data_IF_047876534492
#
_entry.id   IF_047876534492
#
_cell.length_a   1.000
_cell.length_b   1.000
_cell.length_c   1.000
_cell.angle_alpha   90.00
_cell.angle_beta   90.00
_cell.angle_gamma   90.00
#
_symmetry.space_group_name_H-M   'P 1'
#
loop_
_entity.id
_entity.type
_entity.pdbx_description
1 polymer ?
#
# COMPACT_ATOMS: atom_id res chain seq x y z
N UNK A 1 -10.79 -6.68 -3.47
CA UNK A 1 -10.92 -7.60 -2.05
C UNK A 1 -10.72 -6.49 -1.35
N UNK A 2 -11.69 -6.25 -0.14
CA UNK A 2 -11.76 -5.00 1.05
C UNK A 2 -10.86 -6.04 2.51
N UNK A 3 -9.67 -5.16 2.33
CA UNK A 3 -8.77 -5.49 3.83
C UNK A 3 -9.28 -5.27 5.19
N UNK A 4 -9.18 -5.42 6.39
CA UNK A 4 -8.88 -4.65 7.66
C UNK A 4 -8.11 -4.21 7.64
N UNK A 5 -8.28 -2.47 8.28
CA UNK A 5 -7.03 -1.45 8.28
C UNK A 5 -6.27 -2.03 9.14
N UNK A 6 -6.58 -3.15 9.99
CA UNK A 6 -4.91 -3.60 10.38
C UNK A 6 -4.39 -4.53 10.01
N UNK A 7 -4.71 -4.94 8.61
CA UNK A 7 -3.46 -5.39 7.84
C UNK A 7 -2.76 -4.38 6.97
N UNK A 8 -2.71 -3.04 7.43
CA UNK A 8 -2.44 -1.79 6.62
C UNK A 8 -0.78 -2.19 7.89
N UNK A 9 0.30 -2.13 7.13
CA UNK A 9 1.85 -2.16 7.47
C UNK A 9 2.28 -0.64 8.45
N UNK A 10 2.38 -0.62 9.73
CA UNK A 10 2.59 0.46 10.18
C UNK A 10 1.45 1.46 10.44
N UNK A 11 0.40 1.19 10.33
CA UNK A 11 -1.00 1.54 11.16
C UNK A 11 -1.23 0.93 12.40
N UNK A 12 -0.60 1.84 13.42
CA UNK A 12 -0.79 1.40 14.97
C UNK A 12 -2.19 1.53 15.34
N UNK A 13 -2.64 0.66 16.40
CA UNK A 13 -3.63 0.82 17.09
C UNK A 13 -4.35 1.89 17.12
N UNK A 14 -3.78 3.04 17.72
CA UNK A 14 -4.33 4.42 17.93
C UNK A 14 -4.51 5.26 16.72
N UNK A 15 -3.81 4.60 15.71
CA UNK A 15 -4.70 5.73 14.32
C UNK A 15 -5.62 4.84 14.09
N UNK A 16 -5.40 3.25 13.59
CA UNK A 16 -6.94 2.55 13.53
C UNK A 16 -7.90 3.10 14.45
N UNK A 17 -7.90 3.24 15.24
CA UNK A 17 -9.01 3.52 16.61
C UNK A 17 -9.49 4.80 15.90
N UNK A 18 -8.39 6.14 15.48
CA UNK A 18 -9.23 7.49 15.22
C UNK A 18 -9.92 7.15 14.33
N UNK A 19 -9.47 6.28 13.38
CA UNK A 19 -9.85 6.04 11.76
C UNK A 19 -11.29 5.25 11.91
N UNK A 20 -11.42 4.59 12.61
CA UNK A 20 -12.66 3.83 12.82
C UNK A 20 -13.63 4.78 13.55
N UNK A 21 -13.35 5.63 14.29
CA UNK A 21 -14.12 6.59 14.89
C UNK A 21 -14.92 7.41 13.67
N UNK A 22 -13.42 8.06 12.96
CA UNK A 22 -14.55 8.57 11.34
C UNK A 22 -15.17 7.82 10.18
N UNK A 23 -15.64 6.55 10.94
CA UNK A 23 -16.20 5.57 10.34
C UNK A 23 -14.83 4.80 9.02
N UNK A 24 -13.87 4.62 9.01
CA UNK A 24 -13.23 4.10 8.19
C UNK A 24 -12.42 2.82 9.17
N UNK A 25 -13.15 2.18 8.23
CA UNK A 25 -13.03 0.36 9.34
C UNK A 25 -12.09 -0.62 7.72
N UNK A 26 -12.16 0.03 6.41
CA UNK A 26 -11.42 -0.53 5.73
C UNK A 26 -10.34 0.01 4.76
N UNK A 27 -9.46 -0.67 4.24
CA UNK A 27 -8.66 -0.14 3.15
C UNK A 27 -9.28 0.68 2.22
N UNK A 28 -10.27 0.36 1.45
CA UNK A 28 -10.82 0.58 0.35
C UNK A 28 -11.78 1.90 0.94
N UNK A 29 -12.35 2.33 2.09
CA UNK A 29 -13.08 3.27 2.84
C UNK A 29 -11.83 4.39 3.34
N UNK A 30 -10.91 3.96 3.28
CA UNK A 30 -9.68 4.72 3.83
C UNK A 30 -8.89 4.95 2.37
N UNK A 31 -8.64 4.78 1.14
CA UNK A 31 -8.52 4.92 0.08
C UNK A 31 -9.33 5.75 -0.36
N UNK A 32 -10.65 5.72 -0.43
CA UNK A 32 -11.71 6.73 -1.37
C UNK A 32 -11.28 8.04 -0.19
N UNK A 33 -11.40 8.11 1.13
CA UNK A 33 -11.53 9.33 2.08
C UNK A 33 -9.77 9.74 1.58
N UNK A 34 -8.90 9.38 1.72
CA UNK A 34 -7.89 10.19 1.57
C UNK A 34 -6.95 10.07 -0.01
N UNK A 35 -8.20 9.98 -0.81
CA UNK A 35 -7.74 9.78 -2.63
C UNK A 35 -7.37 11.23 -2.90
N UNK A 36 -7.72 12.23 -2.35
CA UNK A 36 -7.45 13.84 -2.69
C UNK A 36 -6.92 14.43 -1.58
N UNK A 37 -5.84 15.64 -2.03
CA UNK A 37 -5.20 16.18 -0.77
C UNK A 37 -6.08 17.21 0.08
N UNK A 38 -7.15 17.54 -0.28
CA UNK A 38 -8.39 18.07 0.55
C UNK A 38 -8.93 17.23 1.33
N UNK A 39 -9.04 15.72 0.98
CA UNK A 39 -9.97 15.06 2.18
C UNK A 39 -8.78 14.26 3.08
N UNK A 40 -7.25 14.43 2.42
CA UNK A 40 -6.22 13.88 3.67
C UNK A 40 -6.15 14.96 4.64
N UNK A 41 -5.79 16.60 4.18
CA UNK A 41 -6.04 17.67 4.98
C UNK A 41 -7.96 17.37 6.04
N UNK A 42 -8.78 16.97 5.57
CA UNK A 42 -9.55 17.17 6.47
C UNK A 42 -9.70 15.85 7.26
N UNK A 43 -9.23 14.77 6.92
CA UNK A 43 -8.98 13.44 7.50
C UNK A 43 -8.25 13.87 8.64
N UNK A 44 -6.53 14.63 8.54
CA UNK A 44 -5.58 14.52 9.27
C UNK A 44 -6.32 15.91 10.69
N UNK A 45 -6.80 16.86 10.20
CA UNK A 45 -7.51 17.81 10.97
C UNK A 45 -8.36 17.03 11.67
N UNK A 46 -9.40 15.83 11.07
CA UNK A 46 -10.30 15.39 12.32
C UNK A 46 -9.77 14.12 13.11
N UNK A 47 -8.80 13.72 12.93
CA UNK A 47 -8.14 12.40 13.40
C UNK A 47 -7.33 13.23 14.44
N UNK A 48 -6.18 14.28 13.90
CA UNK A 48 -4.80 14.68 15.05
C UNK A 48 -3.79 14.16 14.28
N UNK A 49 -3.86 13.37 13.08
CA UNK A 49 -2.77 12.76 12.30
C UNK A 49 -1.98 13.15 11.09
N UNK A 50 -0.81 13.04 10.83
CA UNK A 50 0.05 13.23 9.98
C UNK A 50 -0.67 13.51 8.60
N UNK A 51 -0.54 13.85 7.42
CA UNK A 51 -1.10 14.18 6.26
C UNK A 51 -0.12 13.29 5.49
N UNK A 52 1.00 13.30 6.01
CA UNK A 52 2.03 12.29 5.18
C UNK A 52 1.58 11.12 5.74
N UNK A 53 1.24 10.52 7.17
CA UNK A 53 1.16 9.13 7.15
C UNK A 53 -0.22 8.87 6.49
N UNK A 54 -1.17 9.69 6.57
CA UNK A 54 -2.69 9.35 5.77
C UNK A 54 -1.95 8.94 4.72
N UNK A 55 -1.19 9.37 3.45
CA UNK A 55 -0.94 9.40 2.39
C UNK A 55 -0.27 8.11 2.01
N UNK A 56 0.99 7.61 3.22
CA UNK A 56 1.27 6.61 3.17
C UNK A 56 0.33 5.27 2.97
N UNK A 57 -0.76 5.53 4.12
CA UNK A 57 -1.49 4.17 4.28
C UNK A 57 -2.30 4.38 3.25
N UNK A 58 -2.68 5.18 2.07
CA UNK A 58 -3.48 5.23 1.46
C UNK A 58 -2.84 4.78 0.37
N UNK A 59 -1.55 4.34 0.50
CA UNK A 59 -0.98 4.51 -1.06
C UNK A 59 -0.51 2.63 -0.76
N UNK A 60 -0.50 2.34 0.35
CA UNK A 60 -0.53 1.31 0.82
C UNK A 60 -1.80 0.15 0.18
N UNK A 61 -3.23 0.74 0.66
CA UNK A 61 -3.81 0.31 0.19
C UNK A 61 -4.36 0.39 -0.69
N UNK A 62 -3.78 1.19 -1.72
CA UNK A 62 -4.07 0.95 -3.28
C UNK A 62 -3.32 -0.38 -3.73
N UNK A 63 -2.20 -0.08 -3.17
CA UNK A 63 -0.94 -1.51 -3.69
C UNK A 63 -1.87 -2.49 -3.02
N UNK A 64 -2.29 -3.42 -2.01
CA UNK A 64 -3.28 -4.18 -1.82
C UNK A 64 -4.66 -4.41 -2.19
N UNK A 65 -4.58 -3.57 -3.62
CA UNK A 65 -5.84 -3.66 -4.30
C UNK A 65 -5.52 -4.76 -5.82
N UNK A 66 -3.93 -4.95 -5.80
CA UNK A 66 -3.48 -5.39 -6.66
C UNK A 66 -4.05 -6.85 -6.66
N UNK A 67 -4.47 -7.67 -7.60
CA UNK A 67 -5.02 -9.15 -7.01
C UNK A 67 -3.46 -10.28 -7.47
N UNK A 68 -3.85 -11.02 -6.21
CA UNK A 68 -2.28 -10.77 -5.89
C UNK A 68 -1.53 -10.62 -5.24
N UNK A 69 -1.56 -9.50 -4.66
CA UNK A 69 -0.75 -8.62 -3.41
C UNK A 69 -1.21 -8.53 -2.26
N UNK A 70 -0.71 -9.40 -1.13
CA UNK A 70 -1.36 -9.94 0.07
C UNK A 70 -0.53 -8.50 1.01
N UNK A 71 -0.84 -8.71 2.66
CA UNK A 71 0.40 -7.76 3.77
C UNK A 71 1.84 -8.49 2.48
N UNK A 72 1.98 -9.37 2.95
CA UNK A 72 3.25 -9.50 2.95
C UNK A 72 4.20 -8.95 1.83
N UNK A 73 3.48 -9.32 0.51
CA UNK A 73 4.37 -8.54 -0.83
C UNK A 73 4.57 -7.48 -0.35
N UNK A 74 3.09 -6.30 -0.09
CA UNK A 74 3.31 -5.08 -0.06
C UNK A 74 4.11 -4.84 1.35
N UNK A 75 4.27 -5.41 2.14
CA UNK A 75 5.40 -4.90 2.73
C UNK A 75 7.13 -4.94 2.01
N UNK A 76 6.99 -6.63 1.49
CA UNK A 76 7.96 -6.65 0.66
C UNK A 76 8.21 -5.42 0.10
N UNK A 77 7.59 -5.06 -1.10
CA UNK A 77 8.02 -4.02 -1.88
C UNK A 77 7.75 -2.85 -1.51
N UNK A 78 7.34 -2.33 -0.34
CA UNK A 78 8.01 -1.04 0.51
C UNK A 78 9.52 -1.28 0.80
N UNK A 79 9.98 -2.70 1.53
CA UNK A 79 11.35 -2.77 1.70
C UNK A 79 11.95 -2.47 0.88
N UNK A 80 12.08 -2.97 -0.70
CA UNK A 80 12.63 -2.61 -1.68
C UNK A 80 12.44 -1.19 -2.19
N UNK A 81 12.08 -0.59 -1.75
CA UNK A 81 12.00 1.31 -2.17
C UNK A 81 11.09 1.39 -2.25
N UNK A 82 9.88 0.74 -2.87
CA UNK A 82 8.84 0.93 -4.14
C UNK A 82 7.48 0.85 -3.06
N UNK A 83 6.77 2.48 -2.79
CA UNK A 83 5.96 3.08 -1.92
C UNK A 83 4.70 3.33 -2.32
N UNK A 84 4.00 3.36 -3.73
CA UNK A 84 3.27 3.63 -5.03
C UNK A 84 3.37 2.91 -5.55
N UNK A 85 2.02 2.31 -6.50
CA UNK A 85 1.01 1.81 -7.68
C UNK A 85 1.82 2.66 -8.81
N UNK A 86 2.36 3.63 -8.98
CA UNK A 86 3.01 4.37 -9.95
C UNK A 86 4.35 4.26 -9.92
N UNK A 87 5.11 4.09 -9.25
CA UNK A 87 6.50 4.02 -8.75
C UNK A 87 6.58 2.35 -9.36
N UNK A 88 5.40 1.45 -8.59
CA UNK A 88 5.62 0.00 -8.78
C UNK A 88 5.15 -0.45 -10.41
N UNK A 89 4.27 0.08 -11.51
CA UNK A 89 4.33 -0.09 -12.71
C UNK A 89 5.41 0.42 -13.48
N UNK A 90 5.99 1.74 -13.20
CA UNK A 90 7.23 1.87 -13.80
C UNK A 90 8.27 1.10 -13.97
N UNK A 91 8.57 0.31 -12.74
CA UNK A 91 9.50 -0.18 -12.52
C UNK A 91 9.94 -1.51 -13.24
N UNK A 92 11.20 -1.43 -13.44
CA UNK A 92 11.61 -3.16 -14.21
C UNK A 92 11.46 -4.19 -13.78
N UNK A 93 10.48 -5.14 -14.13
CA UNK A 93 10.10 -6.56 -13.23
C UNK A 93 11.50 -7.19 -12.54
N UNK A 94 12.36 -7.40 -13.66
CA UNK A 94 13.67 -8.02 -13.07
C UNK A 94 14.74 -7.36 -12.20
N UNK A 95 14.31 -6.08 -11.99
CA UNK A 95 15.29 -5.50 -11.14
C UNK A 95 14.99 -4.93 -9.50
N UNK A 96 13.06 -5.34 -10.03
CA UNK A 96 12.81 -5.59 -8.42
C UNK A 96 12.86 -7.02 -7.93
N UNK A 97 12.87 -7.34 -8.71
CA UNK A 97 12.61 -9.36 -8.17
C UNK A 97 13.90 -9.65 -7.07
N UNK A 98 14.89 -8.77 -7.57
CA UNK A 98 16.02 -9.04 -7.24
C UNK A 98 16.34 -7.97 -5.42
N UNK A 99 15.60 -7.04 -5.87
CA UNK A 99 15.31 -6.10 -4.33
C UNK A 99 14.48 -6.72 -3.40
N UNK A 100 13.62 -6.92 -4.57
CA UNK A 100 12.65 -8.15 -3.35
C UNK A 100 12.85 -9.27 -2.96
N UNK A 101 14.09 -10.06 -2.70
CA UNK A 101 14.53 -10.95 -2.73
C UNK A 101 15.56 -10.24 -1.53
N UNK A 102 16.52 -9.67 -1.76
CA UNK A 102 17.67 -8.99 -0.86
C UNK A 102 17.10 -8.17 0.33
N UNK A 103 15.74 -7.53 0.49
CA UNK A 103 14.99 -7.66 1.42
C UNK A 103 13.98 -8.43 2.04
N UNK A 104 13.73 -9.55 1.45
CA UNK A 104 13.67 -10.55 2.21
C UNK A 104 14.30 -11.77 2.76
N UNK A 105 15.49 -11.40 2.51
CA UNK A 105 16.99 -12.09 2.50
C UNK A 105 17.24 -11.59 4.33
N UNK A 106 16.57 -10.38 4.39
CA UNK A 106 17.44 -9.43 5.28
C UNK A 106 16.00 -9.79 6.36
N UNK A 107 14.55 -9.56 5.96
CA UNK A 107 13.37 -9.27 7.02
C UNK A 107 12.52 -11.00 6.87
N UNK A 108 12.59 -11.87 6.52
CA UNK A 108 11.99 -13.29 5.60
C UNK A 108 10.74 -12.82 5.83
N UNK A 109 10.29 -11.64 4.71
CA UNK A 109 8.73 -11.26 4.65
C UNK A 109 7.72 -12.09 4.14
N UNK A 110 8.45 -12.97 3.14
CA UNK A 110 7.75 -13.74 2.79
C UNK A 110 8.30 -15.33 2.23
N UNK A 111 7.54 -16.42 2.80
CA UNK A 111 8.45 -18.10 2.36
C UNK A 111 8.61 -17.92 0.60
N UNK A 112 7.62 -17.56 -0.01
CA UNK A 112 8.15 -17.55 -1.58
C UNK A 112 8.14 -16.30 -2.22
N UNK A 113 9.34 -16.36 -2.61
CA UNK A 113 10.17 -14.99 -3.33
C UNK A 113 9.56 -14.86 -4.87
N UNK A 114 8.99 -13.70 -5.32
CA UNK A 114 8.53 -13.48 -6.58
C UNK A 114 9.03 -13.84 -7.88
N UNK A 115 8.96 -14.76 -8.34
CA UNK A 115 9.76 -14.89 -9.78
C UNK A 115 9.88 -13.36 -10.38
N UNK A 116 10.48 -12.99 -11.66
CA UNK A 116 10.62 -12.03 -12.21
C UNK A 116 8.90 -12.02 -12.85
N UNK A 117 8.62 -13.37 -13.63
CA UNK A 117 7.27 -13.62 -14.04
C UNK A 117 6.26 -13.18 -13.05
N UNK A 118 6.47 -13.30 -11.88
CA UNK A 118 5.21 -12.99 -11.17
C UNK A 118 5.03 -11.71 -10.56
N UNK A 119 6.16 -10.48 -11.06
CA UNK A 119 6.32 -9.37 -10.57
C UNK A 119 5.92 -8.90 -11.90
N UNK A 120 6.07 -9.18 -13.03
CA UNK A 120 5.75 -8.57 -14.51
C UNK A 120 4.23 -8.54 -14.25
N UNK A 121 3.46 -10.06 -13.99
CA UNK A 121 1.94 -10.21 -13.81
C UNK A 121 1.48 -9.10 -12.89
N UNK A 122 1.87 -8.95 -11.65
CA UNK A 122 1.79 -7.78 -10.70
C UNK A 122 1.40 -6.25 -11.65
N UNK A 123 2.75 -6.14 -12.30
CA UNK A 123 2.69 -5.04 -12.63
C UNK A 123 1.51 -4.76 -13.53
N UNK A 124 1.21 -5.62 -14.47
CA UNK A 124 0.45 -5.63 -15.59
C UNK A 124 -0.88 -5.14 -14.70
N UNK A 125 -0.76 -5.95 -13.94
CA UNK A 125 -2.68 -5.95 -13.09
C UNK A 125 -2.77 -4.57 -12.06
N UNK A 126 -1.58 -3.92 -11.93
CA UNK A 126 -1.41 -2.32 -11.29
C UNK A 126 -1.43 -1.63 -12.02
N UNK A 127 -0.62 -1.79 -13.94
CA UNK A 127 -1.37 -1.32 -14.98
C UNK A 127 -2.65 -1.06 -15.05
N UNK A 128 -3.30 -1.87 -15.15
CA UNK A 128 -5.39 -1.76 -15.12
C UNK A 128 -6.02 -1.42 -13.86
N UNK A 129 -4.96 -0.82 -13.03
CA UNK A 129 -6.17 -0.34 -12.03
C UNK A 129 -6.10 1.03 -11.94
N UNK A 130 -7.27 1.48 -12.10
CA UNK A 130 -7.70 3.02 -11.85
C UNK A 130 -6.87 4.03 -10.85
N UNK A 131 -6.06 4.58 -11.01
CA UNK A 131 -5.17 5.74 -10.20
C UNK A 131 -6.37 6.52 -9.14
N UNK A 132 -6.75 5.95 -8.02
CA UNK A 132 -7.61 6.40 -7.19
C UNK A 132 -6.63 8.08 -6.27
N UNK A 133 -5.46 7.70 -6.25
CA UNK A 133 -5.01 8.72 -5.35
C UNK A 133 -4.73 10.34 -6.04
N UNK A 134 -4.96 11.18 -6.30
CA UNK A 134 -4.34 12.40 -6.96
C UNK A 134 -3.42 13.03 -5.79
N UNK A 135 -1.99 13.12 -6.01
CA UNK A 135 -1.06 14.09 -5.42
C UNK A 135 -1.11 15.07 -5.24
#
# INVERSE_FOLDING_TARGET
MTYPLSMIDGLGPLAAAKLKAQGIRTTETLLERASTFKDRKALAAATGLCEKQILEWANIADCMRIKGMGKAKAELLRAAGVKTVREFVQRNPARLAQAMAEANGKRKLVDVLPSEKSVGQLIERARKLPLKISY
#
